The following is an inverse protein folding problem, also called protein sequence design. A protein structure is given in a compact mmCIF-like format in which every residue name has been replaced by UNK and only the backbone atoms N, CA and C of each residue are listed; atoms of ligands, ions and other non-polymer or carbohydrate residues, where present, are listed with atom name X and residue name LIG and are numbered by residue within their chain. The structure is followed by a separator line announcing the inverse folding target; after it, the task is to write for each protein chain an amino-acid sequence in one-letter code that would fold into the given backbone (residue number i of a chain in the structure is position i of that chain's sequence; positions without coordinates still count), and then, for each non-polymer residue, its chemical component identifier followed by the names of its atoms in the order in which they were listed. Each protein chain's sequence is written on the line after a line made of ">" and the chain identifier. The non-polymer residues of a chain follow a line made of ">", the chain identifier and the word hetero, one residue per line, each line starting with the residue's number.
data_IF_023879409264
#
_entry.id   IF_023879409264
#
_cell.length_a   1.000
_cell.length_b   1.000
_cell.length_c   1.000
_cell.angle_alpha   90.00
_cell.angle_beta   90.00
_cell.angle_gamma   90.00
#
_symmetry.space_group_name_H-M   'P 1'
#
loop_
_entity.id
_entity.type
_entity.pdbx_description
1 polymer ?
#
# COMPACT_ATOMS: atom_id res chain seq x y z
N UNK A 1 17.51 17.22 -13.97
CA UNK A 1 16.94 16.66 -15.14
C UNK A 1 16.59 17.42 -15.97
N UNK A 2 17.03 16.94 -17.47
CA UNK A 2 17.07 18.31 -18.08
C UNK A 2 15.24 18.57 -18.89
N UNK A 3 15.08 19.33 -19.14
CA UNK A 3 13.82 19.90 -19.78
C UNK A 3 13.53 18.57 -20.83
N UNK A 4 14.47 18.17 -21.74
CA UNK A 4 14.35 17.13 -22.69
C UNK A 4 13.96 15.84 -22.31
N UNK A 5 14.30 15.36 -21.32
CA UNK A 5 14.13 14.21 -20.71
C UNK A 5 12.84 13.77 -20.31
N UNK A 6 12.15 14.57 -20.26
CA UNK A 6 10.11 14.63 -20.13
C UNK A 6 9.32 14.40 -21.28
N UNK A 7 8.45 13.46 -21.43
CA UNK A 7 7.70 13.16 -22.78
C UNK A 7 7.18 14.33 -22.86
N UNK A 8 6.77 14.81 -25.06
CA UNK A 8 6.23 16.13 -24.51
C UNK A 8 4.64 16.22 -23.88
N UNK A 9 4.15 15.23 -23.61
CA UNK A 9 2.68 15.44 -23.30
C UNK A 9 2.24 15.77 -21.82
N UNK A 10 3.92 15.39 -21.17
CA UNK A 10 3.86 16.09 -19.62
C UNK A 10 4.71 17.14 -19.21
N UNK A 11 5.29 17.75 -20.30
CA UNK A 11 5.88 18.99 -20.38
C UNK A 11 5.18 19.99 -19.35
N UNK A 12 4.07 20.05 -19.41
CA UNK A 12 3.46 21.23 -19.06
C UNK A 12 3.33 20.67 -17.80
N UNK A 13 2.86 19.81 -17.16
CA UNK A 13 2.75 19.47 -15.71
C UNK A 13 4.20 19.44 -14.91
N UNK A 14 5.13 19.29 -15.66
CA UNK A 14 6.39 19.21 -15.38
C UNK A 14 6.61 20.34 -14.84
N UNK A 15 6.62 21.17 -15.54
CA UNK A 15 6.81 22.72 -14.95
C UNK A 15 6.22 23.04 -13.91
N UNK A 16 4.98 22.98 -14.01
CA UNK A 16 3.76 23.37 -12.61
C UNK A 16 4.61 22.82 -11.99
N UNK A 17 4.54 21.13 -11.64
CA UNK A 17 5.44 20.12 -10.49
C UNK A 17 6.51 21.01 -9.58
N UNK A 18 6.07 21.43 -8.86
CA UNK A 18 7.85 21.80 -7.91
C UNK A 18 8.19 20.35 -7.69
N UNK A 19 9.64 20.69 -7.93
CA UNK A 19 11.00 19.65 -7.96
C UNK A 19 11.22 18.82 -6.65
N UNK A 20 10.95 20.21 -5.14
CA UNK A 20 11.11 19.44 -4.24
C UNK A 20 9.71 19.37 -3.63
N UNK A 21 8.63 18.78 -3.33
CA UNK A 21 7.15 18.70 -2.92
C UNK A 21 7.72 17.56 -1.80
N UNK A 22 8.70 17.27 -1.89
CA UNK A 22 8.83 15.97 -0.90
C UNK A 22 10.16 16.84 -0.05
N UNK A 23 10.51 16.96 0.92
CA UNK A 23 11.42 17.46 1.52
C UNK A 23 11.59 17.27 3.26
N UNK A 24 12.64 17.32 3.88
CA UNK A 24 12.87 17.07 5.33
C UNK A 24 11.60 18.23 6.40
N UNK A 25 11.57 19.56 5.38
CA UNK A 25 10.65 20.45 6.25
C UNK A 25 9.18 20.65 5.75
N UNK A 26 8.29 20.02 4.82
CA UNK A 26 7.50 19.49 4.10
C UNK A 26 6.77 17.76 4.27
N UNK A 27 7.31 17.12 4.55
CA UNK A 27 7.06 15.90 4.96
C UNK A 27 6.21 15.65 6.07
N UNK A 28 6.57 16.66 7.45
CA UNK A 28 5.39 16.52 8.29
C UNK A 28 4.31 16.99 8.28
N UNK A 29 4.18 17.93 7.05
CA UNK A 29 2.90 18.83 6.89
C UNK A 29 2.51 17.82 6.18
N UNK A 30 2.81 16.99 5.14
CA UNK A 30 2.28 16.66 3.99
C UNK A 30 1.71 14.94 4.68
N UNK A 31 2.10 14.63 5.67
CA UNK A 31 2.29 13.47 6.29
C UNK A 31 0.63 13.84 7.48
N UNK A 32 0.60 14.90 7.95
CA UNK A 32 -0.24 15.25 8.54
C UNK A 32 -2.07 15.12 7.71
N UNK A 33 -1.65 16.40 6.45
CA UNK A 33 -2.70 16.32 5.17
C UNK A 33 -3.30 14.52 4.78
N UNK A 34 -2.36 13.98 4.71
CA UNK A 34 -2.87 12.70 4.72
C UNK A 34 -3.36 12.05 5.80
N UNK A 35 -3.08 11.97 6.84
CA UNK A 35 -3.45 11.23 7.79
C UNK A 35 -5.06 12.12 8.19
N UNK A 36 -4.87 13.69 7.90
CA UNK A 36 -6.68 14.08 8.07
C UNK A 36 -7.36 13.43 7.08
N UNK A 37 -6.87 13.73 5.96
CA UNK A 37 -7.95 12.95 4.78
C UNK A 37 -8.09 11.40 4.80
N UNK A 38 -7.53 10.94 5.71
CA UNK A 38 -7.57 9.92 5.64
C UNK A 38 -8.92 9.38 7.03
N UNK A 39 -8.61 10.28 7.79
CA UNK A 39 -9.80 10.31 8.99
C UNK A 39 -11.13 10.86 8.44
N UNK A 40 -11.28 11.50 7.48
CA UNK A 40 -12.82 12.14 6.57
C UNK A 40 -13.00 10.93 5.87
N UNK A 41 -12.21 9.96 5.34
CA UNK A 41 -12.86 8.65 4.75
C UNK A 41 -12.81 7.79 5.17
N UNK A 42 -12.80 7.60 6.79
CA UNK A 42 -12.38 6.65 8.07
C UNK A 42 -13.56 5.95 8.61
N UNK A 43 -14.50 5.42 7.14
CA UNK A 43 -15.23 4.46 7.60
C UNK A 43 -14.83 3.16 7.14
N UNK A 44 -13.95 2.38 7.63
CA UNK A 44 -13.50 0.95 7.38
C UNK A 44 -14.20 0.38 7.23
N UNK A 45 -14.87 0.24 5.34
CA UNK A 45 -15.67 -0.61 5.12
C UNK A 45 -15.60 -2.55 5.85
N UNK A 46 -16.88 -2.78 6.41
CA UNK A 46 -16.98 -3.81 7.33
C UNK A 46 -16.64 -4.95 6.49
N UNK A 47 -15.70 -5.16 5.11
CA UNK A 47 -15.59 -6.09 4.50
C UNK A 47 -14.07 -6.22 4.43
N UNK A 48 -13.37 -5.25 5.41
CA UNK A 48 -11.76 -4.78 5.53
C UNK A 48 -11.68 -5.54 6.87
N UNK A 49 -10.61 -6.61 7.08
CA UNK A 49 -10.30 -7.12 8.14
C UNK A 49 -9.06 -6.24 8.75
N UNK A 50 -8.37 -5.29 9.28
CA UNK A 50 -8.05 -4.73 9.80
C UNK A 50 -6.91 -5.38 10.45
N UNK A 51 -5.65 -5.86 10.46
CA UNK A 51 -5.17 -6.90 11.92
C UNK A 51 -3.84 -6.27 12.27
N UNK A 52 -3.16 -6.82 12.75
CA UNK A 52 -1.51 -6.91 13.25
C UNK A 52 -0.92 -7.69 13.12
N UNK A 53 0.30 -7.96 12.64
CA UNK A 53 0.89 -9.37 12.66
C UNK A 53 1.35 -9.64 14.07
N UNK A 54 2.55 -11.11 14.12
CA UNK A 54 3.06 -10.81 15.09
C UNK A 54 4.42 -10.08 15.15
N UNK A 55 4.50 -9.72 14.21
CA UNK A 55 5.81 -9.16 13.94
C UNK A 55 5.41 -7.40 13.90
N UNK A 56 4.33 -7.25 14.72
CA UNK A 56 3.95 -5.93 14.81
C UNK A 56 3.19 -5.26 13.68
N UNK A 57 3.57 -5.62 12.48
CA UNK A 57 3.16 -5.17 11.36
C UNK A 57 1.80 -4.84 10.89
N UNK A 58 0.91 -4.03 10.46
CA UNK A 58 0.22 -3.54 10.15
C UNK A 58 -0.55 -3.98 9.14
N UNK A 59 -1.65 -4.89 8.65
CA UNK A 59 -2.06 -5.34 7.39
C UNK A 59 -3.55 -4.84 6.94
N UNK A 60 -4.16 -5.16 5.87
CA UNK A 60 -5.33 -4.65 6.00
C UNK A 60 -5.71 -5.96 4.60
N UNK A 61 -6.34 -6.62 5.20
CA UNK A 61 -6.82 -8.08 3.71
C UNK A 61 -8.47 -7.56 3.70
N UNK A 62 -8.77 -8.00 2.39
CA UNK A 62 -9.38 -8.15 1.90
C UNK A 62 -9.84 -9.60 1.16
N UNK A 63 -11.30 -10.58 1.84
CA UNK A 63 -11.32 -11.38 1.22
C UNK A 63 -12.02 -11.33 -0.08
N UNK A 64 -12.10 -12.63 -1.02
CA UNK A 64 -13.29 -12.83 -1.66
C UNK A 64 -14.39 -13.52 -1.47
N UNK A 65 -15.91 -13.32 -1.97
CA UNK A 65 -16.70 -13.50 -1.03
C UNK A 65 -17.12 -15.29 -1.51
N UNK A 66 -17.64 -16.27 -0.88
CA UNK A 66 -17.83 -17.10 -1.09
C UNK A 66 -16.73 -18.63 -1.70
N UNK A 67 -14.82 -18.11 -1.33
CA UNK A 67 -14.20 -18.64 -2.03
C UNK A 67 -14.09 -19.82 -0.71
N UNK A 68 -13.92 -21.35 -0.82
CA UNK A 68 -13.94 -22.17 -0.10
C UNK A 68 -12.48 -23.26 -0.09
N UNK A 69 -11.99 -22.90 -1.62
CA UNK A 69 -10.62 -23.22 -1.59
C UNK A 69 -9.41 -22.42 -1.75
N UNK A 70 -8.31 -22.87 -1.82
CA UNK A 70 -7.18 -22.17 -1.79
C UNK A 70 -6.87 -21.47 -3.08
N UNK A 71 -6.87 -19.90 -3.30
CA UNK A 71 -7.40 -18.80 -4.26
C UNK A 71 -5.94 -18.21 -4.20
N UNK A 72 -5.53 -17.84 -5.43
CA UNK A 72 -3.92 -16.79 -5.79
C UNK A 72 -4.19 -15.62 -4.52
N UNK A 73 -3.67 -15.07 -4.36
CA UNK A 73 -3.12 -13.80 -3.43
C UNK A 73 -2.15 -12.51 -3.88
N UNK A 74 -2.28 -11.12 -3.62
CA UNK A 74 -2.05 -10.30 -4.22
C UNK A 74 -1.62 -9.39 -2.46
N UNK A 75 -0.34 -9.34 -2.39
CA UNK A 75 1.00 -8.27 -1.55
C UNK A 75 0.11 -6.95 -2.22
N UNK A 76 -0.46 -5.68 -1.70
CA UNK A 76 -0.54 -4.42 -2.24
C UNK A 76 0.39 -3.57 -1.23
N UNK A 77 1.95 -2.88 -1.84
CA UNK A 77 2.79 -2.15 -1.08
C UNK A 77 1.58 -0.72 -1.26
N UNK A 78 1.56 -0.21 -0.51
CA UNK A 78 1.04 1.39 -1.38
C UNK A 78 2.52 2.50 -1.44
N UNK A 79 1.65 3.58 -2.45
CA UNK A 79 2.48 4.48 -3.12
C UNK A 79 2.51 5.51 -1.59
N UNK A 80 4.11 6.26 -1.72
CA UNK A 80 4.49 7.13 -0.73
C UNK A 80 6.43 7.10 -0.78
N UNK A 81 6.80 6.27 -1.47
CA UNK A 81 8.36 6.67 -1.61
C UNK A 81 8.95 5.82 0.07
N UNK A 82 8.13 5.34 0.60
CA UNK A 82 8.77 5.02 1.67
C UNK A 82 9.28 5.58 2.85
N UNK A 83 8.48 6.99 2.51
CA UNK A 83 8.46 7.98 3.53
C UNK A 83 6.83 8.77 3.93
N UNK A 84 6.45 8.53 3.22
CA UNK A 84 4.63 8.29 3.61
C UNK A 84 3.30 7.77 2.94
N UNK A 85 2.71 7.67 3.26
CA UNK A 85 0.98 7.34 3.07
C UNK A 85 0.75 6.12 4.12
N UNK A 86 -0.26 5.19 3.83
CA UNK A 86 -0.96 4.33 4.79
C UNK A 86 -1.75 3.20 3.68
N UNK A 87 -2.03 2.19 4.23
CA UNK A 87 -2.43 0.92 3.11
C UNK A 87 -4.02 1.60 3.03
N UNK A 88 -4.98 2.06 4.15
CA UNK A 88 -5.69 2.70 4.05
C UNK A 88 -6.17 3.19 2.71
N UNK A 89 -5.26 4.18 2.16
CA UNK A 89 -5.20 5.40 0.98
C UNK A 89 -5.86 4.06 -0.35
N UNK A 90 -5.63 2.95 -0.76
CA UNK A 90 -5.84 2.33 -1.92
C UNK A 90 -7.52 1.20 -1.49
N UNK A 91 -8.08 1.17 -0.13
CA UNK A 91 -8.77 0.11 0.01
C UNK A 91 -9.59 0.10 -1.09
N UNK A 92 -10.30 1.06 -1.78
CA UNK A 92 -11.12 0.75 -2.61
C UNK A 92 -10.59 0.57 -4.05
N UNK A 93 -9.22 0.21 -4.58
CA UNK A 93 -8.45 -0.71 -5.03
C UNK A 93 -8.27 -2.06 -4.78
N UNK A 94 -7.86 -2.22 -3.72
CA UNK A 94 -7.97 -3.33 -2.94
C UNK A 94 -9.05 -3.84 -2.94
N UNK A 95 -10.42 -4.07 -2.65
CA UNK A 95 -11.39 -4.15 -2.77
C UNK A 95 -12.06 -4.48 -3.99
N UNK A 96 -11.49 -3.66 -5.10
CA UNK A 96 -12.00 -3.76 -6.82
C UNK A 96 -11.25 -5.27 -6.93
N UNK A 97 -9.90 -5.62 -6.48
CA UNK A 97 -9.21 -6.39 -6.75
C UNK A 97 -9.67 -7.64 -6.23
N UNK A 98 -9.98 -7.85 -4.79
CA UNK A 98 -10.62 -8.95 -4.58
C UNK A 98 -11.93 -9.28 -4.80
N UNK A 99 -12.87 -8.74 -5.17
CA UNK A 99 -13.98 -8.64 -5.25
C UNK A 99 -14.00 -9.23 -7.22
N UNK A 100 -13.22 -8.88 -7.58
CA UNK A 100 -12.94 -8.57 -9.00
C UNK A 100 -12.90 -10.21 -9.96
N UNK A 101 -11.60 -9.93 -9.08
CA UNK A 101 -10.87 -11.12 -9.38
C UNK A 101 -10.42 -12.50 -8.56
N UNK A 102 -11.84 -12.62 -7.76
CA UNK A 102 -11.81 -13.70 -6.40
C UNK A 102 -10.28 -14.15 -5.86
N UNK A 103 -9.57 -12.62 -5.26
CA UNK A 103 -8.24 -13.26 -5.28
C UNK A 103 -8.56 -12.77 -3.20
N UNK A 104 -7.85 -13.40 -2.80
CA UNK A 104 -7.13 -12.32 -1.12
C UNK A 104 -6.09 -11.70 -1.96
N UNK A 105 -6.45 -10.31 -1.02
CA UNK A 105 -4.78 -9.06 -1.09
C UNK A 105 -5.15 -8.66 -0.02
N UNK A 106 -3.62 -8.59 0.79
CA UNK A 106 -3.21 -7.88 1.69
C UNK A 106 -2.55 -6.51 1.76
N UNK A 107 -3.08 -5.42 1.81
CA UNK A 107 -2.29 -4.31 2.47
C UNK A 107 -1.52 -4.15 2.78
N UNK A 108 -0.06 -3.91 3.42
CA UNK A 108 0.70 -3.67 3.83
C UNK A 108 0.75 -2.10 4.71
N UNK A 109 1.29 -2.08 6.23
CA UNK A 109 1.16 -0.13 6.37
C UNK A 109 2.39 -0.57 7.22
N UNK A 110 3.66 -0.37 6.47
CA UNK A 110 4.66 -0.98 6.49
C UNK A 110 5.50 0.66 7.16
N UNK A 111 6.21 0.31 8.30
CA UNK A 111 6.77 2.12 8.55
C UNK A 111 7.54 2.62 7.79
N UNK A 112 7.74 3.66 8.06
CA UNK A 112 8.01 5.07 7.42
C UNK A 112 9.52 5.03 7.78
N UNK A 113 10.37 5.63 6.89
CA UNK A 113 11.84 6.85 6.94
C UNK A 113 11.33 8.06 7.18
N UNK A 114 11.39 8.77 7.76
CA UNK A 114 13.61 8.48 8.07
C UNK A 114 13.18 8.31 9.70
N UNK A 115 11.96 7.94 10.26
CA UNK A 115 12.24 7.54 11.78
C UNK A 115 11.96 5.97 11.74
N UNK A 116 12.17 4.99 10.75
CA UNK A 116 12.35 3.78 10.29
C UNK A 116 12.88 3.04 9.02
N UNK A 117 14.37 3.97 8.80
CA UNK A 117 15.13 3.79 7.61
C UNK A 117 15.28 2.31 7.31
N UNK A 118 15.60 2.62 6.15
CA UNK A 118 15.57 1.01 5.38
C UNK A 118 16.61 0.19 5.75
N UNK A 119 16.60 -1.29 6.26
CA UNK A 119 15.90 -2.02 5.76
C UNK A 119 14.20 -1.96 5.93
N UNK A 120 13.74 -1.17 7.56
CA UNK A 120 12.31 -1.66 8.04
C UNK A 120 11.19 -1.64 6.70
N UNK A 121 11.60 -1.10 6.07
CA UNK A 121 10.01 -1.52 5.26
C UNK A 121 9.97 -2.81 4.35
N UNK A 122 11.47 -2.91 3.75
CA UNK A 122 11.40 -3.69 3.64
C UNK A 122 11.07 -5.10 3.81
N UNK A 123 11.30 -5.05 5.53
CA UNK A 123 11.65 -6.24 6.26
C UNK A 123 9.77 -6.23 6.77
N UNK A 124 8.92 -5.33 6.82
CA UNK A 124 7.60 -5.55 6.91
C UNK A 124 7.01 -6.38 5.97
N UNK A 125 7.13 -5.53 4.90
CA UNK A 125 6.48 -5.92 3.43
C UNK A 125 6.97 -7.77 3.46
N UNK A 126 8.04 -7.93 3.97
CA UNK A 126 8.58 -9.52 3.77
C UNK A 126 7.48 -10.01 4.85
N UNK A 127 7.49 -9.76 5.93
CA UNK A 127 6.76 -9.72 7.14
C UNK A 127 5.07 -10.57 6.81
N UNK A 128 4.73 -9.62 5.93
CA UNK A 128 3.40 -10.05 5.38
C UNK A 128 3.21 -10.15 4.27
N UNK A 129 4.31 -10.77 3.24
CA UNK A 129 4.40 -11.91 2.46
C UNK A 129 4.09 -12.71 2.61
N UNK A 130 5.23 -13.49 3.83
CA UNK A 130 5.18 -14.88 4.60
C UNK A 130 4.03 -15.22 4.96
N UNK A 131 3.19 -14.03 5.87
CA UNK A 131 2.40 -14.76 6.67
C UNK A 131 1.25 -14.47 5.94
N UNK A 132 0.79 -13.58 4.93
CA UNK A 132 -0.36 -13.63 3.75
C UNK A 132 -0.25 -15.61 2.78
N UNK A 133 0.99 -15.77 2.47
CA UNK A 133 1.33 -16.98 2.00
C UNK A 133 1.28 -18.21 3.37
N UNK A 134 0.74 -18.17 4.34
CA UNK A 134 0.43 -19.44 5.21
C UNK A 134 -0.61 -19.18 5.64
N UNK A 135 -2.00 -18.20 4.87
CA UNK A 135 -2.79 -18.22 5.55
C UNK A 135 -3.44 -19.79 4.80
N UNK A 136 -4.33 -20.77 5.28
CA UNK A 136 -5.25 -21.47 4.29
C UNK A 136 -6.02 -21.13 3.38
N UNK A 137 -6.51 -20.01 3.19
CA UNK A 137 -7.33 -19.64 1.82
C UNK A 137 -6.33 -19.40 0.88
N UNK A 138 -4.89 -19.36 0.99
CA UNK A 138 -4.38 -18.78 -0.39
C UNK A 138 -3.40 -19.46 -0.60
N UNK A 139 -2.50 -19.77 -1.92
CA UNK A 139 -2.25 -20.86 -2.84
C UNK A 139 -0.87 -20.30 -2.60
N UNK A 140 0.30 -20.77 -2.08
CA UNK A 140 1.26 -19.67 -2.00
C UNK A 140 2.28 -19.86 -3.52
N UNK A 141 1.53 -20.87 -4.26
CA UNK A 141 2.42 -20.97 -5.60
C UNK A 141 1.76 -19.92 -6.55
N UNK A 142 0.54 -18.54 -6.04
CA UNK A 142 0.31 -17.97 -7.20
C UNK A 142 0.02 -16.60 -6.11
N UNK A 143 0.86 -16.01 -5.37
CA UNK A 143 0.97 -14.72 -4.93
C UNK A 143 1.85 -14.14 -5.51
N UNK A 144 1.58 -12.90 -5.60
CA UNK A 144 2.45 -11.90 -6.74
C UNK A 144 2.31 -10.30 -5.52
N UNK A 145 3.21 -9.38 -5.83
CA UNK A 145 3.56 -8.56 -5.07
C UNK A 145 3.27 -7.24 -6.24
N UNK A 146 2.68 -6.18 -5.41
CA UNK A 146 2.79 -4.77 -6.63
C UNK A 146 2.58 -3.78 -5.84
N UNK A 147 3.76 -2.93 -6.25
CA UNK A 147 4.19 -2.19 -5.78
C UNK A 147 3.71 -0.85 -6.53
N UNK A 148 3.29 0.42 -5.96
CA UNK A 148 2.48 1.69 -6.51
C UNK A 148 3.74 2.46 -6.71
#
# INVERSE_FOLDING_TARGET
>A
VSGNEVHPDLRRIAVVTPRQLVGPRTLPVMRALIVVAGLRMSRTPPDIEVLTLESGVGVRLYRPAGSNEPAPALLWIHAGGYVMGTAQQDDRLCLRFSSRLGITVASVDYRLAPENPYPAALGDCYSALTWLASLPAVDPARXXXXXR
#
